data_IF_428279064886
#
_entry.id   IF_428279064886
#
_cell.length_a   1.000
_cell.length_b   1.000
_cell.length_c   1.000
_cell.angle_alpha   90.00
_cell.angle_beta   90.00
_cell.angle_gamma   90.00
#
_symmetry.space_group_name_H-M   'P 1'
#
loop_
_entity.id
_entity.type
_entity.pdbx_description
1 polymer ?
#
# COMPACT_ATOMS: atom_id res chain seq x y z
N UNK A 1 -5.76 3.93 6.19
CA UNK A 1 -5.31 3.49 4.48
C UNK A 1 -3.81 2.09 5.22
N UNK A 2 -3.57 1.56 6.90
CA UNK A 2 -2.78 0.38 7.31
C UNK A 2 -3.59 -0.79 6.63
N UNK A 3 -3.47 -1.78 6.46
CA UNK A 3 -3.73 -2.94 6.05
C UNK A 3 -4.37 -2.93 4.32
N UNK A 4 -4.63 -1.83 3.74
CA UNK A 4 -5.01 -1.96 2.31
C UNK A 4 -3.69 -2.66 1.35
N UNK A 5 -4.17 -3.36 0.95
CA UNK A 5 -3.98 -3.87 -0.55
C UNK A 5 -3.58 -2.86 -1.67
N UNK A 6 -2.09 -2.60 -2.31
CA UNK A 6 -1.98 -1.90 -2.95
C UNK A 6 -0.82 -2.51 -4.24
N UNK A 7 -1.23 -1.84 -5.75
CA UNK A 7 0.42 -2.06 -6.24
C UNK A 7 1.40 -1.12 -6.56
N UNK A 8 2.95 -1.46 -6.08
CA UNK A 8 3.61 -0.60 -6.26
C UNK A 8 3.93 -0.08 -8.32
N UNK A 9 3.83 1.13 -8.41
CA UNK A 9 4.54 1.43 -9.77
C UNK A 9 5.92 1.66 -9.62
N UNK A 10 6.88 0.41 -10.46
CA UNK A 10 8.29 0.07 -10.38
C UNK A 10 8.51 1.31 -12.15
N UNK A 11 9.11 2.18 -12.30
CA UNK A 11 9.29 2.74 -13.55
C UNK A 11 10.04 1.55 -14.13
N UNK A 12 10.78 0.15 -13.95
CA UNK A 12 11.86 -0.84 -14.21
C UNK A 12 11.01 -1.85 -14.59
N UNK A 13 9.55 -2.16 -14.37
CA UNK A 13 9.11 -3.25 -14.88
C UNK A 13 7.54 -2.76 -15.54
N UNK A 14 7.67 -3.61 -16.47
CA UNK A 14 6.02 -3.61 -16.71
C UNK A 14 4.93 -3.13 -15.95
N UNK A 15 3.89 -2.76 -16.04
CA UNK A 15 2.24 -2.95 -14.78
C UNK A 15 1.99 -3.92 -14.52
N UNK A 16 1.96 -4.88 -15.42
CA UNK A 16 1.60 -6.89 -14.94
C UNK A 16 2.89 -7.28 -13.78
N UNK A 17 3.93 -6.56 -13.66
CA UNK A 17 5.16 -7.25 -13.19
C UNK A 17 5.33 -6.17 -11.89
N UNK A 18 4.22 -5.05 -11.72
CA UNK A 18 4.69 -4.42 -10.42
C UNK A 18 4.00 -5.30 -9.13
N UNK A 19 4.95 -4.75 -8.03
CA UNK A 19 4.73 -5.49 -6.88
C UNK A 19 3.25 -5.47 -6.28
N UNK A 20 2.92 -6.23 -6.09
CA UNK A 20 1.69 -5.55 -4.82
C UNK A 20 2.21 -6.10 -3.63
N UNK A 21 1.58 -5.40 -2.74
CA UNK A 21 1.93 -4.99 -0.96
C UNK A 21 0.65 -4.79 -0.64
N UNK A 22 1.13 -4.88 0.76
CA UNK A 22 -0.01 -4.38 1.91
C UNK A 22 0.82 -3.23 2.68
N UNK A 23 -0.16 -1.88 2.70
CA UNK A 23 0.54 -1.03 3.72
C UNK A 23 0.30 -1.15 4.52
N UNK A 24 1.91 -0.46 5.52
CA UNK A 24 2.07 -1.13 6.59
C UNK A 24 1.83 0.21 7.76
N UNK A 25 2.20 1.27 7.24
CA UNK A 25 2.67 2.13 8.04
C UNK A 25 2.64 3.83 6.38
N UNK A 26 1.98 4.95 7.52
CA UNK A 26 1.78 5.80 6.13
C UNK A 26 2.54 7.25 7.42
N UNK A 27 3.34 7.94 6.31
CA UNK A 27 4.20 9.07 6.83
C UNK A 27 3.22 10.88 6.30
N UNK A 28 2.58 11.30 7.08
CA UNK A 28 2.59 12.64 6.82
C UNK A 28 3.03 13.83 6.25
N UNK A 29 3.45 14.29 5.92
CA UNK A 29 3.75 16.19 5.92
C UNK A 29 3.80 16.44 6.85
N UNK A 30 3.91 17.70 6.97
CA UNK A 30 3.77 19.07 8.09
C UNK A 30 2.46 19.26 7.39
N UNK A 31 2.03 19.55 6.37
CA UNK A 31 0.74 19.78 6.03
C UNK A 31 -0.78 18.76 6.42
N UNK A 32 -0.30 17.52 7.14
CA UNK A 32 -1.15 16.31 7.53
C UNK A 32 -1.32 15.38 6.09
N UNK A 33 -0.87 15.67 5.42
CA UNK A 33 -0.88 14.97 4.54
C UNK A 33 -0.24 14.05 3.75
N UNK A 34 -0.68 12.80 3.99
CA UNK A 34 0.09 11.30 3.48
C UNK A 34 1.16 11.53 2.20
N UNK A 35 2.74 11.32 2.15
CA UNK A 35 3.06 11.71 0.82
C UNK A 35 4.02 10.24 0.57
N UNK A 36 4.50 9.81 2.03
CA UNK A 36 4.83 8.64 1.95
C UNK A 36 4.58 7.24 2.90
N UNK A 37 4.44 5.96 2.19
CA UNK A 37 3.93 4.53 3.40
C UNK A 37 5.41 3.62 2.72
N UNK A 38 5.21 3.12 4.17
CA UNK A 38 5.85 1.58 4.52
C UNK A 38 5.04 0.67 3.91
N UNK A 39 5.30 -0.40 2.43
CA UNK A 39 4.83 -0.97 1.83
C UNK A 39 5.31 -2.79 2.49
N UNK A 40 4.57 -3.72 3.02
CA UNK A 40 5.14 -5.24 2.79
C UNK A 40 4.66 -5.80 1.92
N UNK A 41 5.76 -6.27 0.57
CA UNK A 41 6.12 -6.95 -0.51
C UNK A 41 5.91 -8.15 0.01
N UNK A 42 6.18 -9.30 -1.22
CA UNK A 42 6.99 -10.45 -0.97
C UNK A 42 8.25 -10.70 -0.48
N UNK A 43 8.78 -10.03 -0.92
CA UNK A 43 10.35 -9.63 -1.00
C UNK A 43 10.73 -8.85 0.36
N UNK A 44 10.32 -8.63 1.03
CA UNK A 44 10.52 -7.16 2.05
C UNK A 44 9.60 -5.62 2.01
N UNK A 45 9.99 -5.17 3.15
CA UNK A 45 9.11 -3.84 3.38
C UNK A 45 10.08 -2.85 1.98
N UNK A 46 8.92 -2.23 1.26
CA UNK A 46 9.46 -1.12 0.64
C UNK A 46 8.75 0.55 1.05
N UNK A 47 9.57 1.46 0.78
CA UNK A 47 9.47 2.68 1.40
C UNK A 47 8.83 3.72 0.11
N UNK A 48 7.93 3.87 -0.16
CA UNK A 48 7.49 4.59 -1.49
C UNK A 48 6.75 5.72 -1.23
N UNK A 49 6.90 6.82 -2.45
CA UNK A 49 5.90 7.93 -2.42
C UNK A 49 4.89 7.61 -2.78
N UNK A 50 3.62 8.25 -2.04
CA UNK A 50 1.75 7.62 -2.57
C UNK A 50 1.64 7.82 -4.13
N UNK A 51 2.59 8.96 -4.65
CA UNK A 51 2.25 8.84 -6.26
C UNK A 51 2.69 7.51 -6.93
N UNK A 52 3.47 6.69 -6.47
CA UNK A 52 3.83 5.03 -6.82
C UNK A 52 2.56 4.27 -6.29
N UNK A 53 1.63 5.01 -5.49
CA UNK A 53 0.93 3.23 -4.61
C UNK A 53 -0.37 3.43 -5.87
N UNK A 54 -0.93 2.37 -6.07
CA UNK A 54 -2.09 2.16 -6.64
C UNK A 54 -2.56 1.35 -5.79
N UNK A 55 -3.83 1.69 -5.08
CA UNK A 55 -4.97 0.89 -4.31
C UNK A 55 -5.58 0.30 -5.31
N UNK A 56 -6.07 -1.21 -4.72
CA UNK A 56 -6.54 -2.13 -5.52
C UNK A 56 -8.08 -1.95 -4.99
N UNK A 57 -9.49 -2.05 -6.14
CA UNK A 57 -10.51 -2.25 -5.81
C UNK A 57 -10.93 -2.96 -5.65
N UNK A 58 -10.27 -3.68 -4.29
CA UNK A 58 -11.36 -4.32 -2.99
C UNK A 58 -12.34 -3.89 -2.04
N UNK A 59 -13.59 -4.48 -2.52
CA UNK A 59 -14.72 -4.16 -1.53
C UNK A 59 -14.17 -4.62 0.30
N UNK A 60 -13.82 -3.89 0.62
CA UNK A 60 -13.62 -3.71 2.10
C UNK A 60 -14.54 -4.94 2.66
N UNK A 61 -14.51 -6.06 2.72
CA UNK A 61 -15.86 -6.48 3.23
C UNK A 61 -15.73 -6.07 5.06
N UNK A 62 -16.85 -5.37 5.56
CA UNK A 62 -17.02 -5.34 6.39
C UNK A 62 -17.17 -6.68 7.91
N UNK A 63 -17.56 -7.86 6.95
CA UNK A 63 -17.35 -8.88 8.30
C UNK A 63 -15.87 -9.67 8.32
N UNK A 64 -14.80 -8.97 7.35
CA UNK A 64 -13.49 -9.40 8.22
C UNK A 64 -12.90 -8.63 8.81
N UNK A 65 -13.06 -7.58 9.46
CA UNK A 65 -12.62 -6.91 10.98
C UNK A 65 -13.12 -7.72 12.21
N UNK A 66 -13.92 -8.27 12.02
CA UNK A 66 -14.55 -9.20 13.49
C UNK A 66 -13.76 -10.37 14.03
N UNK A 67 -12.52 -10.81 12.89
CA UNK A 67 -12.36 -11.91 13.61
C UNK A 67 -10.41 -11.76 14.15
N UNK A 68 -10.55 -10.61 14.96
CA UNK A 68 -9.51 -10.37 15.71
C UNK A 68 -9.56 -9.87 16.93
N UNK A 69 -10.53 -10.24 17.79
CA UNK A 69 -10.28 -10.06 18.85
C UNK A 69 -10.26 -11.53 19.70
#
# INVERSE_FOLDING_TARGET
MENQLVLLKDPNTKPLDWPMGRILEVFPGSDGLVRVVNVKTSTGILKRAITKVVPLPIPVDPASVEKNI
#
